data_IF_631076356433
#
_entry.id   IF_631076356433
#
_cell.length_a   1.000
_cell.length_b   1.000
_cell.length_c   1.000
_cell.angle_alpha   90.00
_cell.angle_beta   90.00
_cell.angle_gamma   90.00
#
_symmetry.space_group_name_H-M   'P 1'
#
loop_
_entity.id
_entity.type
_entity.pdbx_description
1 polymer ?
#
# COMPACT_ATOMS: atom_id res chain seq x y z
N UNK A 1 24.43 42.84 2.46
CA UNK A 1 24.85 41.41 2.39
C UNK A 1 24.19 40.57 3.01
N UNK A 2 22.79 39.78 2.91
CA UNK A 2 21.33 39.30 3.59
C UNK A 2 21.86 38.50 4.98
N UNK A 3 21.20 38.46 5.88
CA UNK A 3 21.03 37.84 7.34
C UNK A 3 20.97 36.11 6.43
N UNK A 4 20.74 35.89 5.13
CA UNK A 4 19.30 34.96 4.89
C UNK A 4 21.10 33.55 4.52
N UNK A 5 21.90 34.42 3.74
CA UNK A 5 23.14 33.35 3.38
C UNK A 5 24.20 33.04 4.69
N UNK A 6 23.40 33.54 6.26
CA UNK A 6 24.75 33.44 7.67
C UNK A 6 25.22 31.78 7.27
N UNK A 7 24.32 31.15 7.03
CA UNK A 7 23.99 29.53 7.53
C UNK A 7 24.92 28.95 6.38
N UNK A 8 24.95 29.59 5.19
CA UNK A 8 25.92 28.54 4.24
C UNK A 8 27.20 28.63 4.34
N UNK A 9 27.82 27.63 3.96
CA UNK A 9 29.35 27.15 3.80
C UNK A 9 30.18 28.43 3.43
N UNK A 10 31.19 28.85 3.31
CA UNK A 10 31.85 29.54 2.04
C UNK A 10 32.23 29.16 0.96
N UNK A 11 32.12 28.24 0.41
CA UNK A 11 31.87 27.27 -1.14
C UNK A 11 30.73 27.75 -1.19
N UNK A 12 29.56 27.53 -0.73
CA UNK A 12 28.31 27.64 -1.20
C UNK A 12 27.86 29.43 -1.37
N UNK A 13 28.51 30.19 -0.47
CA UNK A 13 28.74 31.79 -0.71
C UNK A 13 28.97 32.29 -1.67
N UNK A 14 30.74 31.38 -2.19
CA UNK A 14 31.11 32.21 -3.62
C UNK A 14 29.97 31.83 -4.69
N UNK A 15 29.26 30.34 -4.57
CA UNK A 15 28.46 29.93 -5.49
C UNK A 15 27.39 30.83 -5.73
N UNK A 16 27.22 31.22 -4.33
CA UNK A 16 25.88 32.73 -4.55
C UNK A 16 26.18 33.93 -4.87
N UNK A 17 27.31 34.13 -4.65
CA UNK A 17 27.73 35.46 -4.99
C UNK A 17 28.11 35.60 -6.71
N UNK A 18 28.47 34.40 -7.18
CA UNK A 18 28.78 34.27 -8.60
C UNK A 18 27.19 34.04 -9.60
N UNK A 19 25.95 33.79 -8.77
CA UNK A 19 24.50 33.00 -9.55
C UNK A 19 23.90 34.63 -9.59
N UNK A 20 24.28 35.26 -8.53
CA UNK A 20 23.80 36.18 -8.35
C UNK A 20 24.11 37.88 -9.01
N UNK A 21 25.65 37.42 -8.98
CA UNK A 21 26.27 38.47 -10.32
C UNK A 21 25.87 38.22 -11.72
N UNK A 22 25.15 37.14 -12.06
CA UNK A 22 24.67 36.92 -13.27
C UNK A 22 23.08 37.66 -13.72
N UNK A 23 22.72 38.11 -12.07
CA UNK A 23 21.21 38.67 -12.56
C UNK A 23 21.15 39.89 -13.37
N UNK A 24 20.10 40.21 -14.28
CA UNK A 24 19.96 41.21 -14.42
C UNK A 24 19.81 42.32 -13.52
N UNK A 25 20.37 43.70 -13.77
CA UNK A 25 19.85 44.91 -12.92
C UNK A 25 18.75 45.57 -13.15
N UNK A 26 18.04 45.02 -13.80
CA UNK A 26 16.14 45.88 -13.79
C UNK A 26 15.54 44.85 -13.37
N UNK A 27 15.77 43.65 -11.87
CA UNK A 27 14.71 42.73 -12.01
C UNK A 27 13.65 43.58 -10.94
N UNK A 28 12.94 43.24 -10.80
CA UNK A 28 11.97 43.38 -9.38
C UNK A 28 12.21 43.09 -8.60
N UNK A 29 12.14 44.20 -6.94
CA UNK A 29 13.00 43.98 -5.39
C UNK A 29 12.14 42.46 -5.05
N UNK A 30 11.06 42.15 -5.36
CA UNK A 30 10.34 41.38 -5.07
C UNK A 30 10.97 40.31 -5.47
N UNK A 31 10.71 40.04 -6.80
CA UNK A 31 11.62 38.88 -7.50
C UNK A 31 12.94 38.52 -7.48
N UNK A 32 13.84 39.76 -7.43
CA UNK A 32 14.96 39.23 -7.00
C UNK A 32 15.13 38.52 -5.22
N UNK A 33 14.42 38.71 -4.39
CA UNK A 33 14.46 38.90 -3.32
C UNK A 33 13.64 37.09 -3.08
N UNK A 34 12.85 36.78 -4.23
CA UNK A 34 11.99 35.43 -4.05
C UNK A 34 13.06 34.51 -4.81
N UNK A 35 14.33 35.10 -5.96
CA UNK A 35 15.03 33.81 -6.76
C UNK A 35 16.47 34.22 -5.64
N UNK A 36 16.60 34.89 -4.88
CA UNK A 36 17.89 34.81 -3.83
C UNK A 36 17.03 33.79 -2.61
N UNK A 37 16.29 33.55 -2.02
CA UNK A 37 15.54 32.66 -1.14
C UNK A 37 15.68 31.74 -1.64
N UNK A 38 15.02 31.32 -2.89
CA UNK A 38 15.20 29.93 -3.40
C UNK A 38 16.54 28.82 -3.99
N UNK A 39 17.64 30.23 -4.43
CA UNK A 39 18.83 30.18 -4.34
C UNK A 39 19.70 29.41 -3.08
N UNK A 40 19.42 30.29 -2.15
CA UNK A 40 20.28 30.15 -0.86
C UNK A 40 19.51 28.70 -0.30
N UNK A 41 18.32 28.51 -0.64
CA UNK A 41 17.73 27.16 -0.38
C UNK A 41 17.77 26.37 -0.85
N UNK A 42 18.51 26.38 -2.12
CA UNK A 42 19.10 25.04 -2.94
C UNK A 42 20.42 24.65 -2.25
N UNK A 43 21.39 25.77 -2.05
CA UNK A 43 22.87 25.44 -1.65
C UNK A 43 22.79 24.70 -0.23
N UNK A 44 21.96 25.42 0.77
CA UNK A 44 21.57 24.57 1.79
C UNK A 44 21.39 23.43 2.25
N UNK A 45 20.63 22.35 0.92
CA UNK A 45 20.10 21.78 0.91
C UNK A 45 20.86 20.79 -0.06
N UNK A 46 22.02 21.32 -0.47
CA UNK A 46 22.83 20.46 -1.19
C UNK A 46 24.34 20.72 0.08
N UNK A 47 24.36 21.09 0.65
CA UNK A 47 25.09 20.85 2.03
C UNK A 47 24.56 20.25 2.90
N UNK A 48 23.30 19.71 2.71
CA UNK A 48 22.89 18.97 3.66
C UNK A 48 23.03 17.56 3.09
N UNK A 49 23.09 17.43 2.18
CA UNK A 49 22.73 16.39 0.90
C UNK A 49 24.59 15.72 1.60
N UNK A 50 24.61 14.58 2.06
CA UNK A 50 26.16 13.93 2.52
C UNK A 50 26.90 13.84 1.00
N UNK A 51 28.20 13.97 1.10
CA UNK A 51 29.14 13.57 -0.68
C UNK A 51 28.79 12.56 -0.48
N UNK A 52 28.39 11.26 0.33
CA UNK A 52 28.44 9.69 0.04
C UNK A 52 27.07 9.24 0.44
N UNK A 53 25.96 8.97 -0.40
CA UNK A 53 24.71 8.57 -0.07
C UNK A 53 24.91 7.40 0.84
N UNK A 54 23.93 6.92 1.68
CA UNK A 54 24.71 5.70 2.77
C UNK A 54 23.96 4.65 1.41
N UNK A 55 24.51 3.70 1.72
CA UNK A 55 24.12 2.36 1.07
C UNK A 55 23.07 1.72 0.71
N UNK A 56 22.28 1.16 -0.16
CA UNK A 56 20.97 0.46 -0.26
C UNK A 56 20.52 0.07 0.23
N UNK A 57 19.33 0.11 1.10
CA UNK A 57 19.10 -0.72 1.93
C UNK A 57 18.14 -1.99 0.91
N UNK A 58 18.22 -3.08 1.44
CA UNK A 58 17.81 -3.88 0.93
C UNK A 58 16.57 -4.81 1.69
N UNK A 59 15.33 -4.69 1.29
CA UNK A 59 14.17 -4.44 2.49
C UNK A 59 13.22 -5.18 1.41
N UNK A 60 12.26 -5.77 1.66
CA UNK A 60 10.84 -5.83 1.32
C UNK A 60 10.15 -5.47 1.81
N UNK A 61 8.87 -4.64 1.56
CA UNK A 61 7.62 -3.71 2.20
C UNK A 61 6.26 -4.27 1.92
N UNK A 62 5.33 -3.98 2.47
CA UNK A 62 4.11 -4.32 1.98
C UNK A 62 3.58 -2.59 2.39
N UNK A 63 2.81 -2.20 1.09
CA UNK A 63 2.63 -0.85 0.56
C UNK A 63 0.91 -0.93 0.87
N UNK A 64 0.05 -0.87 1.47
CA UNK A 64 -1.58 -1.10 1.13
C UNK A 64 -1.74 0.22 0.32
N UNK A 65 -2.57 -0.10 -0.26
CA UNK A 65 -3.41 1.18 -1.53
C UNK A 65 -4.43 1.33 -0.96
N UNK A 66 -5.10 2.81 0.01
CA UNK A 66 -6.24 2.52 0.52
C UNK A 66 -7.82 3.26 -0.45
N UNK A 67 -7.70 2.49 -1.43
CA UNK A 67 -8.85 2.30 -1.85
C UNK A 67 -9.84 1.54 -2.91
N UNK A 68 -9.13 -0.11 -2.99
CA UNK A 68 -9.57 -1.14 -3.90
C UNK A 68 -9.24 -2.14 -3.08
N UNK A 69 -8.50 -2.41 -1.65
CA UNK A 69 -8.00 -3.64 -2.08
C UNK A 69 -7.13 -4.13 -2.01
N UNK A 70 -6.27 -3.11 -3.07
CA UNK A 70 -4.78 -3.60 -3.18
C UNK A 70 -3.78 -3.53 -2.58
N UNK A 71 -2.98 -4.35 -2.36
CA UNK A 71 -1.49 -3.78 -1.61
C UNK A 71 -0.34 -3.72 -2.69
N UNK A 72 0.68 -3.59 -2.37
CA UNK A 72 1.89 -3.41 -3.37
C UNK A 72 3.18 -4.38 -2.31
N UNK A 73 3.42 -5.09 -2.84
CA UNK A 73 4.85 -5.58 -2.14
C UNK A 73 5.91 -5.05 -2.82
N UNK A 74 6.95 -4.38 -1.90
CA UNK A 74 7.91 -3.28 -2.76
C UNK A 74 9.17 -3.86 -2.21
N UNK A 75 10.26 -4.24 -3.43
CA UNK A 75 11.51 -4.96 -3.08
C UNK A 75 12.17 -3.93 -3.63
N UNK A 76 13.39 -3.21 -2.44
CA UNK A 76 14.08 -1.83 -2.27
C UNK A 76 15.35 -2.65 -2.10
N UNK A 77 16.61 -1.90 -3.14
CA UNK A 77 17.75 -2.44 -2.77
C UNK A 77 18.57 -1.79 -3.94
N UNK A 78 20.30 -2.30 -4.45
CA UNK A 78 21.14 -1.76 -5.55
C UNK A 78 19.88 -1.84 -6.87
N UNK A 79 19.89 -0.75 -7.23
CA UNK A 79 19.51 -0.77 -8.89
C UNK A 79 19.93 -1.76 -9.74
N UNK A 80 21.14 -2.32 -9.95
CA UNK A 80 21.61 -3.52 -10.61
C UNK A 80 20.67 -5.11 -10.30
N UNK A 81 20.52 -5.02 -9.10
CA UNK A 81 20.14 -6.41 -8.82
C UNK A 81 18.36 -5.90 -9.07
N UNK A 82 18.22 -5.04 -8.41
CA UNK A 82 16.62 -4.98 -9.35
C UNK A 82 15.57 -4.68 -10.43
N UNK A 83 16.77 -4.45 -11.18
CA UNK A 83 17.18 -4.93 -13.17
C UNK A 83 17.73 -5.98 -13.30
N UNK A 84 18.42 -7.12 -12.95
CA UNK A 84 18.68 -7.92 -13.15
C UNK A 84 17.02 -9.29 -12.91
N UNK A 85 16.64 -8.74 -11.56
CA UNK A 85 15.43 -9.62 -10.96
C UNK A 85 14.21 -9.27 -12.01
N UNK A 86 13.96 -7.79 -11.93
CA UNK A 86 12.77 -7.53 -13.19
C UNK A 86 13.41 -8.26 -14.71
N UNK A 87 14.27 -8.33 -15.03
CA UNK A 87 14.66 -8.70 -16.47
C UNK A 87 14.27 -10.69 -16.65
N UNK A 88 15.16 -11.01 -15.22
CA UNK A 88 14.39 -12.52 -15.49
C UNK A 88 12.89 -12.91 -15.51
N UNK A 89 12.09 -11.72 -14.78
CA UNK A 89 10.63 -11.85 -14.73
C UNK A 89 9.96 -11.73 -15.61
N UNK A 90 10.31 -10.48 -16.23
CA UNK A 90 9.61 -10.29 -17.61
C UNK A 90 9.98 -11.32 -19.01
N UNK A 91 11.36 -11.87 -18.95
CA UNK A 91 11.69 -12.84 -19.90
C UNK A 91 10.74 -14.12 -19.72
N UNK A 92 10.30 -14.68 -18.22
CA UNK A 92 9.91 -15.78 -18.08
C UNK A 92 8.87 -15.41 -18.83
N UNK A 93 7.83 -14.34 -18.15
CA UNK A 93 6.53 -13.78 -18.40
C UNK A 93 6.39 -13.78 -19.76
N UNK A 94 6.76 -13.22 -21.02
CA UNK A 94 7.27 -13.59 -22.38
C UNK A 94 7.35 -15.45 -22.78
N UNK A 95 8.22 -15.71 -22.31
CA UNK A 95 8.45 -17.16 -22.76
C UNK A 95 7.21 -18.32 -22.48
N UNK A 96 6.61 -17.56 -21.32
CA UNK A 96 4.87 -18.66 -20.60
C UNK A 96 4.13 -17.81 -22.03
N UNK A 97 4.20 -16.50 -22.33
CA UNK A 97 2.86 -15.70 -22.67
C UNK A 97 2.83 -16.74 -24.66
N UNK A 98 3.84 -17.02 -25.35
CA UNK A 98 4.48 -17.54 -26.19
C UNK A 98 4.53 -19.06 -26.08
N UNK A 99 4.28 -19.56 -25.31
CA UNK A 99 3.64 -21.03 -25.15
C UNK A 99 2.89 -21.13 -24.87
N UNK A 100 2.11 -20.29 -24.30
CA UNK A 100 0.26 -20.35 -24.28
C UNK A 100 -0.33 -20.29 -25.13
N UNK A 101 0.06 -19.16 -26.43
CA UNK A 101 0.00 -18.37 -27.62
C UNK A 101 0.04 -19.90 -28.73
N UNK A 102 1.04 -21.04 -28.49
CA UNK A 102 1.83 -21.80 -29.22
C UNK A 102 0.76 -23.02 -28.99
N UNK A 103 0.35 -23.26 -27.64
CA UNK A 103 -0.60 -24.32 -27.10
C UNK A 103 -1.80 -24.04 -27.52
N UNK A 104 -2.41 -22.76 -27.78
CA UNK A 104 -3.91 -22.42 -28.03
C UNK A 104 -3.70 -22.69 -29.70
N UNK A 105 -2.91 -22.56 -30.25
CA UNK A 105 -2.53 -22.85 -31.95
C UNK A 105 -3.14 -24.09 -32.28
N UNK A 106 -2.12 -25.20 -31.43
CA UNK A 106 -1.86 -26.67 -31.64
C UNK A 106 -2.98 -27.25 -30.95
N UNK A 107 -3.76 -26.87 -30.16
CA UNK A 107 -4.93 -27.65 -29.27
C UNK A 107 -3.84 -28.43 -27.82
N UNK A 108 -2.67 -27.84 -27.87
CA UNK A 108 -2.61 -28.79 -26.64
C UNK A 108 -2.46 -28.09 -25.00
N UNK A 109 -2.07 -28.69 -24.16
CA UNK A 109 -2.16 -28.33 -23.08
C UNK A 109 -1.44 -26.99 -22.81
N UNK A 110 -2.32 -25.99 -21.91
CA UNK A 110 -2.01 -24.79 -21.95
C UNK A 110 -0.76 -24.72 -20.52
N UNK A 111 -0.08 -24.01 -21.00
CA UNK A 111 0.94 -24.08 -19.70
C UNK A 111 0.72 -22.63 -18.58
N UNK A 112 0.89 -23.01 -17.62
CA UNK A 112 0.59 -21.86 -16.22
C UNK A 112 -1.11 -21.13 -16.41
N UNK A 113 -1.85 -21.89 -16.71
CA UNK A 113 -3.14 -21.62 -16.52
C UNK A 113 -3.86 -22.08 -14.96
N UNK A 114 -3.09 -21.31 -14.19
CA UNK A 114 -3.39 -21.58 -12.90
C UNK A 114 -5.05 -21.23 -12.09
N UNK A 115 -5.66 -20.65 -12.64
CA UNK A 115 -7.08 -20.19 -13.00
C UNK A 115 -8.18 -20.53 -14.02
N UNK A 116 -7.90 -21.49 -14.86
CA UNK A 116 -8.39 -21.44 -16.03
C UNK A 116 -8.70 -20.87 -17.07
N UNK A 117 -8.00 -19.24 -16.71
CA UNK A 117 -8.57 -17.90 -17.77
C UNK A 117 -8.39 -18.29 -19.43
N UNK A 118 -6.94 -19.17 -19.59
CA UNK A 118 -6.51 -19.04 -21.01
C UNK A 118 -7.26 -20.26 -21.51
N UNK A 119 -7.85 -20.92 -21.30
CA UNK A 119 -9.06 -21.82 -21.74
C UNK A 119 -9.97 -21.87 -21.70
N UNK A 120 -10.54 -20.74 -21.04
CA UNK A 120 -11.91 -20.11 -20.90
C UNK A 120 -11.94 -19.46 -21.81
N UNK A 121 -10.70 -18.19 -22.22
CA UNK A 121 -11.27 -17.07 -23.35
C UNK A 121 -10.52 -17.48 -24.23
N UNK A 122 -9.58 -18.15 -24.40
CA UNK A 122 -9.22 -18.62 -25.67
C UNK A 122 -8.20 -17.36 -25.78
N UNK A 123 -7.36 -16.72 -25.40
CA UNK A 123 -6.67 -15.54 -25.43
C UNK A 123 -5.20 -16.12 -23.91
N UNK A 124 -4.08 -15.76 -24.86
CA UNK A 124 -3.25 -16.04 -23.46
C UNK A 124 -2.65 -14.66 -22.25
N UNK A 125 -2.60 -14.77 -21.41
CA UNK A 125 -2.98 -14.60 -20.44
C UNK A 125 -2.09 -12.87 -21.05
N UNK A 126 -2.32 -11.76 -20.50
CA UNK A 126 -1.20 -10.73 -20.32
C UNK A 126 -0.39 -10.85 -19.62
N UNK A 127 1.10 -9.85 -20.17
CA UNK A 127 2.11 -9.77 -19.39
C UNK A 127 2.00 -9.75 -17.98
N UNK A 128 1.68 -8.46 -17.80
CA UNK A 128 1.13 -7.50 -16.63
C UNK A 128 0.43 -8.73 -15.64
N UNK A 129 -0.57 -9.46 -15.80
CA UNK A 129 -0.96 -10.80 -14.97
C UNK A 129 -0.06 -11.94 -14.93
N UNK A 130 0.88 -12.34 -15.72
CA UNK A 130 1.89 -13.51 -15.64
C UNK A 130 3.04 -13.14 -14.73
N UNK A 131 3.62 -11.58 -14.99
CA UNK A 131 4.59 -11.31 -13.80
C UNK A 131 3.89 -11.07 -12.37
N UNK A 132 3.19 -11.00 -12.62
CA UNK A 132 1.72 -10.77 -11.27
C UNK A 132 2.05 -11.95 -10.20
N UNK A 133 1.43 -13.47 -11.48
CA UNK A 133 1.23 -14.86 -10.41
C UNK A 133 2.39 -14.91 -10.34
N UNK A 134 3.43 -14.94 -11.38
CA UNK A 134 4.96 -15.17 -11.36
C UNK A 134 5.69 -15.05 -9.81
N UNK A 135 5.64 -13.77 -9.81
CA UNK A 135 5.80 -13.22 -8.31
C UNK A 135 5.17 -13.64 -6.98
N UNK A 136 3.71 -14.04 -7.33
CA UNK A 136 3.42 -14.14 -6.03
C UNK A 136 3.08 -15.88 -5.60
N UNK A 137 3.49 -16.88 -6.95
CA UNK A 137 3.18 -18.37 -7.37
C UNK A 137 4.76 -18.71 -6.63
N UNK A 138 6.24 -17.75 -6.35
CA UNK A 138 7.17 -17.71 -6.17
C UNK A 138 7.61 -19.00 -4.74
N UNK A 139 8.28 -19.77 -4.96
CA UNK A 139 8.37 -20.87 -3.72
C UNK A 139 9.93 -19.90 -3.45
N UNK A 140 9.69 -19.94 -2.27
CA UNK A 140 11.05 -19.67 -1.14
C UNK A 140 12.43 -21.02 -0.98
N UNK A 141 12.44 -20.64 -1.61
CA UNK A 141 14.48 -21.12 -0.93
C UNK A 141 14.72 -21.13 0.62
N UNK A 142 14.79 -21.60 1.15
CA UNK A 142 15.05 -21.45 2.64
C UNK A 142 16.12 -22.41 3.03
N UNK A 143 16.66 -22.49 2.05
CA UNK A 143 18.26 -23.50 2.90
C UNK A 143 17.67 -24.46 3.36
N UNK A 144 16.94 -25.15 4.01
CA UNK A 144 16.44 -25.54 4.97
C UNK A 144 16.03 -25.26 5.86
N UNK A 145 15.83 -24.23 5.96
CA UNK A 145 15.18 -23.46 6.84
C UNK A 145 13.60 -23.66 7.48
N UNK A 146 13.45 -24.78 8.60
CA UNK A 146 11.71 -25.02 8.28
C UNK A 146 11.05 -23.40 8.69
N UNK A 147 10.25 -23.23 7.82
CA UNK A 147 8.95 -21.99 8.07
C UNK A 147 7.75 -22.82 8.69
N UNK A 148 7.50 -22.19 10.16
CA UNK A 148 6.30 -23.17 10.59
C UNK A 148 4.96 -22.70 9.30
N UNK A 149 4.23 -23.62 9.73
CA UNK A 149 2.87 -23.34 8.45
C UNK A 149 1.97 -22.15 9.67
N UNK A 150 2.10 -20.94 9.21
CA UNK A 150 1.60 -19.92 10.10
C UNK A 150 0.17 -20.23 9.48
N UNK A 151 -0.65 -20.10 10.52
CA UNK A 151 -2.11 -19.38 10.69
C UNK A 151 -2.75 -18.28 9.88
N UNK A 152 -2.43 -17.76 8.92
CA UNK A 152 -2.43 -16.99 8.50
C UNK A 152 -4.17 -16.45 8.27
N UNK A 153 -4.76 -15.77 8.81
CA UNK A 153 -6.36 -15.53 8.72
C UNK A 153 -6.66 -14.11 8.16
N UNK A 154 -7.35 -13.53 7.47
CA UNK A 154 -8.30 -12.57 7.19
C UNK A 154 -9.67 -12.29 7.56
N UNK A 155 -9.61 -11.50 8.19
CA UNK A 155 -11.76 -11.10 8.41
C UNK A 155 -11.92 -10.47 7.37
N UNK A 156 -13.09 -10.65 6.30
CA UNK A 156 -14.08 -10.53 5.33
C UNK A 156 -15.42 -10.04 5.91
N UNK A 157 -15.54 -8.91 6.06
CA UNK A 157 -16.77 -8.75 6.58
C UNK A 157 -17.58 -7.80 5.13
N UNK A 158 -18.96 -8.73 4.88
CA UNK A 158 -19.49 -8.21 3.73
C UNK A 158 -21.24 -7.87 3.94
N UNK A 159 -21.55 -6.81 3.55
CA UNK A 159 -23.20 -6.61 3.76
C UNK A 159 -23.44 -7.61 2.91
N UNK A 160 -24.68 -8.28 3.43
CA UNK A 160 -25.59 -9.43 3.24
C UNK A 160 -26.39 -9.04 1.45
N UNK A 161 -26.88 -8.14 1.38
CA UNK A 161 -27.15 -7.99 0.21
C UNK A 161 -26.32 -7.50 -0.89
N UNK A 162 -24.97 -7.60 -0.35
CA UNK A 162 -23.86 -7.58 -1.82
C UNK A 162 -23.36 -8.84 -1.70
N UNK A 163 -23.64 -9.20 -1.26
CA UNK A 163 -22.97 -11.25 -0.80
C UNK A 163 -24.47 -11.61 -1.97
N UNK A 164 -25.56 -11.06 -1.83
CA UNK A 164 -27.19 -11.81 -2.47
C UNK A 164 -26.91 -11.29 -4.04
N UNK A 165 -25.92 -10.84 -4.22
CA UNK A 165 -26.21 -9.76 -5.53
C UNK A 165 -27.41 -8.36 -5.40
N UNK A 166 -27.71 -8.33 -4.65
CA UNK A 166 -28.50 -7.27 -4.43
C UNK A 166 -28.04 -6.13 -4.06
N UNK A 167 -26.98 -5.76 -4.03
CA UNK A 167 -26.52 -4.11 -3.83
C UNK A 167 -24.70 -4.52 -4.24
N UNK A 168 -24.37 -3.45 -4.83
CA UNK A 168 -23.18 -3.02 -4.97
C UNK A 168 -22.13 -2.59 -3.91
N UNK A 169 -22.57 -2.45 -2.73
CA UNK A 169 -21.87 -1.74 -1.63
C UNK A 169 -20.52 -2.71 -0.91
N UNK A 170 -19.11 -2.25 -0.99
CA UNK A 170 -17.78 -2.67 -0.88
C UNK A 170 -17.59 -4.12 0.32
N UNK A 171 -17.25 -4.89 0.44
CA UNK A 171 -17.20 -5.77 1.69
C UNK A 171 -15.80 -4.56 2.40
N UNK A 172 -15.27 -5.59 3.40
CA UNK A 172 -14.51 -4.73 4.06
C UNK A 172 -13.22 -6.14 4.57
N UNK A 173 -12.02 -5.53 3.95
CA UNK A 173 -10.75 -6.39 4.61
C UNK A 173 -9.88 -5.82 6.06
N UNK A 174 -10.25 -6.56 7.07
CA UNK A 174 -9.70 -5.99 8.51
C UNK A 174 -10.97 -5.23 8.69
N UNK A 175 -11.96 -4.50 8.41
CA UNK A 175 -12.16 -3.27 9.01
C UNK A 175 -12.30 -2.36 8.42
N UNK A 176 -10.73 -2.28 7.67
CA UNK A 176 -10.31 -1.35 7.43
C UNK A 176 -9.87 -0.77 5.39
N UNK A 177 -9.98 -2.06 5.36
CA UNK A 177 -9.56 -1.93 3.92
C UNK A 177 -10.91 -2.43 2.96
N UNK A 178 -11.60 -1.44 2.06
CA UNK A 178 -12.82 -1.50 1.11
C UNK A 178 -11.92 -2.04 0.02
N UNK A 179 -12.70 -3.42 0.16
CA UNK A 179 -12.87 -4.66 -1.59
C UNK A 179 -14.09 -4.68 -2.22
N UNK A 180 -13.60 -4.82 -3.14
CA UNK A 180 -14.47 -4.71 -4.55
C UNK A 180 -15.72 -5.86 -4.26
N UNK A 181 -16.88 -5.40 -4.96
CA UNK A 181 -18.11 -6.45 -4.16
C UNK A 181 -17.85 -7.94 -4.91
N UNK A 182 -17.10 -8.00 -6.31
CA UNK A 182 -16.97 -9.49 -6.91
C UNK A 182 -15.87 -10.12 -6.22
N UNK A 183 -14.99 -8.99 -5.64
CA UNK A 183 -13.88 -10.00 -5.19
C UNK A 183 -14.12 -10.38 -3.46
N UNK A 184 -14.96 -9.41 -2.95
CA UNK A 184 -15.69 -10.15 -1.29
C UNK A 184 -16.85 -10.84 -1.95
N UNK A 185 -17.08 -11.25 -3.13
CA UNK A 185 -18.10 -12.72 -3.47
C UNK A 185 -17.32 -13.83 -3.64
N UNK A 186 -16.03 -13.29 -4.05
CA UNK A 186 -15.17 -14.80 -4.68
C UNK A 186 -14.32 -15.43 -3.22
N UNK A 187 -13.88 -14.23 -2.24
CA UNK A 187 -13.44 -14.94 -1.02
C UNK A 187 -14.37 -15.32 0.08
N UNK A 188 -15.63 -14.55 0.20
CA UNK A 188 -16.78 -15.30 0.58
C UNK A 188 -16.63 -16.52 0.25
N UNK A 189 -17.40 -17.04 -1.36
CA UNK A 189 -17.21 -18.21 -1.76
C UNK A 189 -16.64 -18.94 -2.09
N UNK A 190 -15.40 -18.74 -1.57
CA UNK A 190 -14.30 -20.44 -1.12
C UNK A 190 -13.97 -20.61 0.05
N UNK A 191 -14.46 -19.61 1.38
CA UNK A 191 -14.54 -19.77 2.83
C UNK A 191 -15.74 -20.99 2.79
N UNK A 192 -14.80 -21.97 3.88
CA UNK A 192 -16.13 -22.95 4.75
C UNK A 192 -16.97 -22.19 6.31
N UNK A 193 -15.72 -21.19 6.57
CA UNK A 193 -16.13 -20.19 8.01
C UNK A 193 -16.64 -19.29 7.86
N UNK A 194 -17.68 -19.11 8.35
CA UNK A 194 -18.71 -17.76 7.97
C UNK A 194 -19.36 -17.41 9.91
N UNK A 195 -19.42 -16.20 10.16
CA UNK A 195 -19.63 -15.62 11.25
C UNK A 195 -20.69 -13.99 11.04
N UNK A 196 -22.13 -14.92 11.73
CA UNK A 196 -22.89 -13.46 11.23
C UNK A 196 -22.59 -12.50 12.16
N UNK A 197 -22.70 -10.72 11.81
CA UNK A 197 -22.27 -10.06 12.00
C UNK A 197 -23.64 -8.88 11.90
N UNK A 198 -23.88 -8.69 12.98
CA UNK A 198 -25.56 -7.89 13.15
C UNK A 198 -25.02 -6.42 13.72
N UNK A 199 -25.79 -5.66 12.75
CA UNK A 199 -24.88 -4.23 12.87
C UNK A 199 -26.05 -3.24 13.00
N UNK A 200 -26.97 -3.52 13.95
CA UNK A 200 -28.28 -3.21 14.44
C UNK A 200 -27.43 -2.48 15.98
N UNK A 201 -28.14 -1.54 16.86
CA UNK A 201 -27.38 -1.23 17.66
C UNK A 201 -27.79 -2.08 19.24
N UNK A 202 -28.23 -3.02 18.73
CA UNK A 202 -28.27 -4.04 20.13
C UNK A 202 -26.82 -4.28 20.33
N UNK A 203 -26.60 -4.02 21.53
CA UNK A 203 -25.26 -4.30 22.35
C UNK A 203 -24.55 -5.85 21.75
N UNK A 204 -23.00 -5.66 21.21
CA UNK A 204 -22.98 -7.31 20.91
C UNK A 204 -22.60 -8.00 22.51
N UNK A 205 -23.53 -8.12 22.95
CA UNK A 205 -23.76 -8.51 24.09
C UNK A 205 -23.02 -9.86 23.98
N UNK A 206 -21.54 -9.99 23.88
CA UNK A 206 -21.30 -12.10 24.46
C UNK A 206 -22.26 -11.90 25.55
N UNK A 207 -22.93 -12.98 25.73
CA UNK A 207 -23.42 -13.81 27.01
C UNK A 207 -22.22 -13.85 27.99
N UNK A 208 -21.92 -13.19 29.44
CA UNK A 208 -21.47 -13.60 30.03
C UNK A 208 -20.97 -14.70 30.43
N UNK A 209 -19.93 -15.57 29.37
CA UNK A 209 -19.33 -16.87 30.40
C UNK A 209 -18.99 -16.62 31.69
N UNK A 210 -19.23 -17.33 32.30
CA UNK A 210 -18.74 -17.17 33.84
C UNK A 210 -17.12 -17.02 33.80
N UNK A 211 -16.26 -15.67 34.14
CA UNK A 211 -15.14 -15.33 33.94
C UNK A 211 -14.21 -15.78 35.43
N UNK A 212 -13.89 -17.78 35.53
CA UNK A 212 -12.99 -17.89 36.68
C UNK A 212 -12.02 -18.02 36.12
N UNK A 213 -11.43 -17.97 34.55
CA UNK A 213 -10.13 -18.12 34.25
C UNK A 213 -9.38 -17.17 33.45
N UNK A 214 -8.49 -17.09 33.44
CA UNK A 214 -7.39 -16.28 33.23
C UNK A 214 -7.48 -15.91 31.37
N UNK A 215 -7.29 -17.26 30.90
CA UNK A 215 -7.03 -17.54 29.58
C UNK A 215 -8.20 -17.34 28.63
N UNK A 216 -8.47 -16.13 28.22
CA UNK A 216 -9.60 -15.79 26.95
C UNK A 216 -10.02 -16.89 26.12
N UNK A 217 -11.43 -16.90 26.16
CA UNK A 217 -11.84 -18.25 25.25
C UNK A 217 -11.41 -17.82 23.18
N UNK A 218 -11.36 -18.88 23.04
CA UNK A 218 -11.53 -18.03 21.19
C UNK A 218 -12.69 -17.75 20.51
N UNK A 219 -13.58 -17.92 21.26
CA UNK A 219 -14.99 -16.90 20.81
C UNK A 219 -14.97 -15.34 21.21
N UNK A 220 -14.52 -15.45 22.33
CA UNK A 220 -14.00 -14.02 22.56
C UNK A 220 -12.86 -13.41 22.04
N UNK A 221 -11.84 -13.98 21.58
CA UNK A 221 -10.80 -13.43 20.89
C UNK A 221 -11.06 -13.48 19.19
N UNK A 222 -12.02 -13.78 18.71
CA UNK A 222 -12.96 -13.99 17.54
C UNK A 222 -13.66 -12.55 17.59
N UNK A 223 -14.37 -12.32 18.95
CA UNK A 223 -15.36 -11.41 19.03
C UNK A 223 -14.36 -10.08 18.91
N UNK A 224 -13.26 -9.91 19.27
CA UNK A 224 -12.52 -8.59 19.69
C UNK A 224 -11.93 -8.55 18.49
N UNK A 225 -11.31 -9.14 17.28
CA UNK A 225 -11.00 -9.19 16.27
C UNK A 225 -12.08 -8.80 15.06
N UNK A 226 -13.02 -8.98 15.29
CA UNK A 226 -14.42 -8.44 14.52
C UNK A 226 -15.02 -7.17 14.89
N UNK A 227 -14.70 -6.51 16.49
CA UNK A 227 -14.96 -5.35 16.83
C UNK A 227 -13.75 -4.46 16.70
N UNK A 228 -12.53 -5.04 16.85
CA UNK A 228 -11.49 -3.66 16.86
C UNK A 228 -10.40 -4.86 16.05
N UNK A 229 -10.74 -4.23 14.52
CA UNK A 229 -8.84 -4.97 13.38
C UNK A 229 -8.00 -4.53 13.64
N UNK A 230 -7.46 -2.96 14.06
CA UNK A 230 -6.55 -2.65 14.28
C UNK A 230 -5.98 -2.63 15.86
N UNK A 231 -4.77 -2.87 15.92
CA UNK A 231 -4.16 -2.46 17.55
C UNK A 231 -4.66 -1.70 18.22
N UNK A 232 -5.40 -2.11 19.63
CA UNK A 232 -6.03 -0.91 20.63
C UNK A 232 -5.24 0.96 20.74
N UNK A 233 -3.86 0.63 20.59
CA UNK A 233 -3.23 1.68 21.18
C UNK A 233 -3.30 3.12 19.76
N UNK A 234 -3.85 4.00 20.48
CA UNK A 234 -3.95 5.23 19.62
C UNK A 234 -3.23 5.18 18.55
N UNK A 235 -4.37 5.56 17.22
CA UNK A 235 -2.58 5.62 15.78
C UNK A 235 -2.14 4.43 15.70
N UNK A 236 -2.30 3.31 16.00
CA UNK A 236 -1.72 2.30 15.25
C UNK A 236 -2.39 1.91 14.24
N UNK A 237 -1.89 1.18 13.19
CA UNK A 237 -2.60 0.42 12.24
C UNK A 237 -2.20 -0.87 11.87
N UNK A 238 -1.92 -1.23 13.09
CA UNK A 238 -1.26 -2.61 12.64
C UNK A 238 -2.74 -4.05 12.91
N UNK A 239 -3.23 -4.66 12.29
CA UNK A 239 -4.44 -5.15 12.05
C UNK A 239 -4.01 -6.13 13.49
N UNK A 240 -5.01 -7.00 13.60
CA UNK A 240 -5.39 -7.76 14.59
C UNK A 240 -4.98 -8.95 14.44
N UNK A 241 -5.29 -9.47 13.13
CA UNK A 241 -5.73 -10.88 12.69
C UNK A 241 -4.43 -11.68 12.50
N UNK A 242 -3.35 -11.25 12.45
CA UNK A 242 -1.92 -11.88 12.22
C UNK A 242 -1.29 -11.08 12.89
N UNK A 243 -1.00 -10.15 13.51
CA UNK A 243 0.17 -9.20 14.68
C UNK A 243 -0.77 -9.03 15.46
N UNK A 244 -1.40 -9.68 16.47
CA UNK A 244 -1.48 -9.20 17.90
C UNK A 244 -1.81 -10.53 18.78
N UNK A 245 -1.88 -9.89 20.05
CA UNK A 245 -1.36 -10.73 21.27
C UNK A 245 -2.83 -9.83 21.91
N UNK A 246 -3.85 -10.89 23.07
CA UNK A 246 -4.71 -10.70 23.60
C UNK A 246 -4.14 -9.92 25.17
N UNK A 247 -4.46 -8.66 25.47
CA UNK A 247 -3.76 -8.48 27.36
C UNK A 247 -5.28 -7.74 27.62
N UNK A 248 -4.95 -7.98 28.98
CA UNK A 248 -6.32 -7.25 29.81
C UNK A 248 -5.98 -5.53 29.74
N UNK A 249 -7.01 -5.35 29.76
CA UNK A 249 -6.97 -3.29 30.75
C UNK A 249 -6.59 -3.47 31.81
N UNK A 250 -7.30 -4.02 32.65
CA UNK A 250 -7.68 -4.17 34.15
C UNK A 250 -6.63 -5.40 34.77
N UNK A 251 -5.33 -5.23 35.13
CA UNK A 251 -4.89 -6.86 35.24
C UNK A 251 -5.44 -7.77 35.74
N UNK A 252 -5.68 -9.02 35.17
CA UNK A 252 -6.32 -10.08 35.84
C UNK A 252 -5.38 -10.30 37.51
N UNK A 253 -5.88 -10.34 38.69
CA UNK A 253 -5.54 -10.93 39.83
C UNK A 253 -4.81 -12.49 39.39
N UNK A 254 -4.04 -13.32 39.91
CA UNK A 254 -4.15 -14.49 39.68
C UNK A 254 -4.51 -15.48 41.12
N UNK A 255 -4.09 -14.62 42.55
CA UNK A 255 -4.71 -15.08 43.51
C UNK A 255 -5.69 -14.56 44.35
N UNK A 256 -6.44 -13.65 43.98
CA UNK A 256 -7.64 -13.46 44.39
C UNK A 256 -8.23 -12.80 43.01
N UNK A 257 -9.15 -13.56 41.80
CA UNK A 257 -9.66 -13.34 40.64
C UNK A 257 -10.95 -12.61 40.52
N UNK A 258 -11.22 -12.15 41.95
CA UNK A 258 -12.57 -11.33 42.16
C UNK A 258 -11.79 -9.57 42.45
N UNK A 259 -10.64 -9.68 42.97
CA UNK A 259 -9.99 -8.24 42.90
C UNK A 259 -9.64 -7.66 41.79
N UNK A 260 -9.11 -8.24 41.06
CA UNK A 260 -8.49 -7.92 39.92
C UNK A 260 -9.59 -8.13 38.89
N UNK A 261 -9.08 -7.48 37.67
CA UNK A 261 -10.03 -6.94 35.94
C UNK A 261 -10.50 -8.39 35.81
N UNK A 262 -11.88 -8.69 35.61
CA UNK A 262 -12.23 -10.14 35.00
C UNK A 262 -11.59 -10.27 33.57
N UNK A 263 -11.55 -11.60 33.19
CA UNK A 263 -11.47 -12.12 31.72
C UNK A 263 -12.89 -12.14 30.81
N UNK A 264 -13.23 -10.82 30.43
CA UNK A 264 -14.23 -10.30 29.78
C UNK A 264 -14.19 -9.47 28.58
N UNK A 265 -15.19 -9.19 27.35
CA UNK A 265 -14.64 -8.73 26.45
C UNK A 265 -14.67 -7.08 26.75
N UNK A 266 -15.18 -6.74 27.60
CA UNK A 266 -14.75 -4.84 27.79
C UNK A 266 -13.63 -4.51 28.86
N UNK A 267 -13.25 -5.80 29.15
CA UNK A 267 -11.71 -5.97 29.67
C UNK A 267 -10.43 -6.45 28.84
N UNK A 268 -10.97 -7.34 27.81
CA UNK A 268 -9.95 -7.54 27.27
C UNK A 268 -9.89 -6.36 25.51
N UNK A 269 -8.75 -5.99 24.94
CA UNK A 269 -8.30 -5.60 23.67
C UNK A 269 -7.03 -6.38 23.23
N UNK A 270 -6.86 -6.25 21.88
CA UNK A 270 -5.79 -6.93 21.40
C UNK A 270 -4.77 -5.50 20.97
N UNK A 271 -3.30 -6.22 20.93
CA UNK A 271 -2.24 -5.08 20.89
C UNK A 271 -1.29 -6.00 20.05
N UNK A 272 -0.66 -5.32 19.13
CA UNK A 272 0.39 -6.01 18.34
C UNK A 272 1.97 -5.93 19.04
N UNK A 273 2.56 -7.11 18.91
CA UNK A 273 3.49 -7.87 20.01
C UNK A 273 4.15 -6.15 20.23
N UNK A 274 4.67 -5.06 19.71
CA UNK A 274 5.49 -4.38 19.99
C UNK A 274 4.97 -3.33 21.25
N UNK A 275 3.39 -2.58 21.13
CA UNK A 275 2.45 -2.25 22.00
C UNK A 275 2.46 -3.39 23.33
N UNK A 276 2.43 -4.41 22.78
CA UNK A 276 1.85 -5.52 23.80
C UNK A 276 3.49 -5.23 25.36
N UNK A 277 4.69 -4.66 24.75
CA UNK A 277 5.71 -5.02 25.12
C UNK A 277 5.75 -3.28 26.14
N UNK A 278 5.43 -2.68 25.27
CA UNK A 278 5.57 -1.12 25.69
C UNK A 278 4.59 -1.25 26.95
N UNK A 279 2.76 -1.86 26.91
CA UNK A 279 2.31 -1.67 28.25
C UNK A 279 3.45 -2.62 29.44
N UNK A 280 3.66 -3.85 29.29
CA UNK A 280 4.39 -4.71 29.65
C UNK A 280 5.58 -3.72 30.55
N UNK A 281 6.06 -3.51 29.69
CA UNK A 281 7.15 -2.02 30.47
C UNK A 281 6.81 -0.71 31.46
N UNK A 282 5.08 -0.68 31.51
CA UNK A 282 4.72 0.71 31.60
C UNK A 282 4.76 1.98 31.04
N UNK A 283 5.29 2.06 29.70
CA UNK A 283 5.21 2.89 28.89
C UNK A 283 3.95 3.51 28.25
N UNK A 284 3.05 2.17 28.08
CA UNK A 284 1.77 2.65 27.81
C UNK A 284 0.94 2.36 28.83
N UNK A 285 -0.42 2.67 29.26
CA UNK A 285 -1.29 2.21 30.08
C UNK A 285 -2.60 2.85 30.30
N UNK A 286 -3.25 1.59 30.31
CA UNK A 286 -4.79 1.29 29.59
C UNK A 286 -5.42 1.95 31.21
N UNK A 287 -6.82 2.77 30.64
CA UNK A 287 -7.97 2.67 31.93
C UNK A 287 -8.76 2.47 30.99
N UNK A 288 -10.34 1.90 31.45
CA UNK A 288 -11.36 1.70 31.05
C UNK A 288 -12.05 2.78 31.75
N UNK A 289 -12.78 3.36 30.78
CA UNK A 289 -13.59 4.54 31.11
C UNK A 289 -14.95 4.11 31.11
N UNK A 290 -16.02 4.51 32.32
CA UNK A 290 -17.62 4.14 32.53
C UNK A 290 -17.87 4.49 31.30
N UNK A 291 -18.85 3.59 30.42
CA UNK A 291 -19.76 3.74 29.04
C UNK A 291 -21.23 3.32 29.95
N UNK A 292 -22.10 4.17 29.07
CA UNK A 292 -23.30 3.73 29.07
C UNK A 292 -23.45 2.35 28.11
N UNK A 293 -24.93 1.59 28.53
CA UNK A 293 -24.91 -0.11 28.01
C UNK A 293 -24.72 -0.31 26.87
N UNK A 294 -25.40 1.46 25.95
CA UNK A 294 -25.60 1.32 24.48
C UNK A 294 -24.54 2.73 24.40
N UNK A 295 -23.90 2.82 25.00
CA UNK A 295 -22.29 3.70 24.53
C UNK A 295 -21.18 3.05 23.69
N UNK A 296 -20.72 3.10 23.01
CA UNK A 296 -19.23 2.64 22.67
C UNK A 296 -18.43 2.64 23.40
N UNK A 297 -17.69 1.50 23.96
CA UNK A 297 -16.66 1.74 24.84
C UNK A 297 -15.67 2.70 24.92
N UNK A 298 -14.91 3.31 25.88
CA UNK A 298 -14.06 4.02 26.16
C UNK A 298 -12.71 3.52 26.79
N UNK A 299 -11.69 3.81 26.43
CA UNK A 299 -10.52 3.84 26.96
C UNK A 299 -9.57 4.65 26.73
N UNK A 300 -9.00 5.34 28.19
CA UNK A 300 -7.72 6.27 28.07
C UNK A 300 -6.71 5.77 28.46
N UNK A 301 -5.77 6.04 27.47
CA UNK A 301 -4.60 5.47 27.73
C UNK A 301 -3.58 6.93 28.21
N UNK A 302 -2.72 6.10 29.02
CA UNK A 302 -1.55 7.47 29.16
C UNK A 302 -0.05 6.95 28.50
N UNK A 303 0.34 7.47 27.55
CA UNK A 303 1.68 7.29 26.78
C UNK A 303 2.66 8.51 27.21
N UNK A 304 4.01 7.67 27.35
CA UNK A 304 5.07 7.86 27.83
C UNK A 304 5.37 8.21 29.16
N UNK A 305 6.38 9.08 29.45
CA UNK A 305 6.71 9.25 31.02
C UNK A 305 6.31 10.84 31.49
N UNK A 306 5.56 11.45 30.26
CA UNK A 306 5.46 12.77 30.69
C UNK A 306 4.07 12.69 31.07
N UNK A 307 3.13 11.64 31.13
CA UNK A 307 1.98 11.62 31.55
C UNK A 307 0.70 12.07 30.19
N UNK A 308 1.54 12.25 28.78
CA UNK A 308 0.28 12.50 28.21
C UNK A 308 -1.01 11.39 28.08
N UNK A 309 -2.44 12.12 28.16
CA UNK A 309 -3.18 11.29 27.83
C UNK A 309 -3.94 11.24 26.57
N UNK A 310 -4.65 10.26 26.32
CA UNK A 310 -5.42 9.61 24.88
C UNK A 310 -6.92 9.18 25.22
N UNK A 311 -8.28 9.53 24.99
CA UNK A 311 -9.16 8.62 24.83
C UNK A 311 -9.38 8.21 23.37
N UNK A 312 -9.46 7.09 23.54
CA UNK A 312 -9.93 6.35 22.20
C UNK A 312 -11.28 5.69 22.80
N UNK A 313 -12.51 5.82 21.70
CA UNK A 313 -13.67 4.95 21.79
C UNK A 313 -13.58 3.77 20.59
N UNK A 314 -14.16 2.74 21.38
CA UNK A 314 -13.96 1.57 20.61
C UNK A 314 -15.17 1.95 19.35
N UNK A 315 -14.54 0.99 18.55
CA UNK A 315 -14.84 0.96 16.70
C UNK A 315 -16.11 0.09 17.11
N UNK A 316 -17.41 0.87 16.84
CA UNK A 316 -18.43 -0.37 16.91
C UNK A 316 -19.17 -0.26 15.87
N UNK A 317 -18.22 0.47 14.46
CA UNK A 317 -19.29 0.71 13.63
C UNK A 317 -18.63 -0.39 12.06
N UNK A 318 -18.97 -1.64 12.74
CA UNK A 318 -18.82 -2.84 11.53
C UNK A 318 -19.25 -2.78 10.00
N UNK A 319 -19.80 -1.60 9.41
CA UNK A 319 -20.20 -0.88 8.30
C UNK A 319 -21.34 -0.78 8.72
N UNK A 320 -21.62 0.60 9.24
CA UNK A 320 -22.81 1.52 9.06
C UNK A 320 -22.76 1.85 7.64
N UNK A 321 -24.28 2.16 7.64
CA UNK A 321 -24.78 2.81 5.96
C UNK A 321 -24.05 3.61 5.94
N UNK A 322 -23.14 4.77 6.72
CA UNK A 322 -22.43 6.27 6.77
C UNK A 322 -20.99 5.57 6.30
N UNK A 323 -20.87 4.28 6.84
CA UNK A 323 -19.42 4.28 6.23
C UNK A 323 -19.47 3.03 5.14
N UNK A 324 -20.12 2.52 4.82
CA UNK A 324 -20.82 2.29 3.32
C UNK A 324 -20.66 3.23 2.25
N UNK A 325 -21.53 4.27 2.80
CA UNK A 325 -21.72 5.31 1.79
C UNK A 325 -20.72 6.47 1.63
N UNK A 326 -19.55 6.87 2.69
CA UNK A 326 -18.50 7.48 2.27
C UNK A 326 -17.00 6.12 1.41
N UNK A 327 -17.45 5.12 1.53
CA UNK A 327 -16.76 3.62 0.88
C UNK A 327 -16.95 3.69 -0.78
N UNK A 328 -18.22 3.95 -0.50
CA UNK A 328 -18.92 3.70 -2.71
C UNK A 328 -18.33 5.47 -3.04
N UNK A 329 -18.54 6.72 -2.49
CA UNK A 329 -17.78 7.86 -2.77
C UNK A 329 -16.19 7.74 -3.23
N UNK A 330 -15.60 6.84 -2.49
CA UNK A 330 -14.23 7.10 -2.32
C UNK A 330 -13.90 5.40 -3.52
N UNK A 331 -15.04 4.92 -3.98
CA UNK A 331 -15.03 3.73 -5.08
C UNK A 331 -15.44 4.15 -6.02
N UNK A 332 -16.19 5.13 -5.96
CA UNK A 332 -16.38 5.49 -7.19
C UNK A 332 -15.18 6.88 -7.73
N UNK A 333 -14.43 7.54 -6.92
CA UNK A 333 -13.61 8.64 -7.15
C UNK A 333 -12.10 7.35 -7.51
N UNK A 334 -12.22 5.87 -7.18
CA UNK A 334 -11.50 4.89 -7.47
C UNK A 334 -11.95 4.68 -9.07
N UNK A 335 -12.72 4.39 -9.22
CA UNK A 335 -13.44 4.09 -10.63
C UNK A 335 -13.05 5.14 -11.88
N UNK A 336 -13.15 6.23 -11.70
CA UNK A 336 -13.05 7.46 -11.91
C UNK A 336 -11.67 7.72 -12.29
N UNK A 337 -10.69 7.77 -11.34
CA UNK A 337 -9.32 7.12 -11.67
C UNK A 337 -8.72 5.99 -12.66
N UNK A 338 -9.14 5.35 -12.34
CA UNK A 338 -9.14 4.10 -13.27
C UNK A 338 -9.27 4.46 -14.68
N UNK A 339 -10.51 4.70 -14.64
CA UNK A 339 -11.49 4.89 -16.25
C UNK A 339 -10.94 6.56 -16.68
N UNK A 340 -9.98 7.18 -15.88
CA UNK A 340 -9.39 8.90 -16.56
C UNK A 340 -8.58 7.85 -17.83
N UNK A 341 -8.56 8.29 -18.47
CA UNK A 341 -7.94 8.09 -19.90
C UNK A 341 -6.40 8.74 -19.62
N UNK A 342 -5.71 7.98 -19.53
CA UNK A 342 -4.58 7.64 -19.42
C UNK A 342 -3.75 9.37 -20.52
N UNK A 343 -2.99 10.12 -20.31
CA UNK A 343 -2.87 11.32 -20.71
C UNK A 343 -1.68 10.78 -22.01
N UNK A 344 -2.45 10.65 -23.10
CA UNK A 344 -1.51 10.14 -24.20
C UNK A 344 -0.55 10.47 -24.31
N UNK A 345 0.71 10.37 -24.13
CA UNK A 345 2.19 10.43 -24.64
C UNK A 345 2.24 10.98 -26.12
N UNK A 346 0.48 11.69 -26.91
CA UNK A 346 1.08 12.06 -27.84
C UNK A 346 1.38 13.50 -28.15
N UNK A 347 1.63 13.62 -26.87
CA UNK A 347 2.10 15.57 -26.84
C UNK A 347 3.40 15.80 -26.12
N UNK A 348 4.07 14.86 -26.03
CA UNK A 348 5.41 14.88 -25.52
C UNK A 348 6.44 15.20 -26.84
N UNK A 349 6.25 14.30 -28.26
CA UNK A 349 7.20 14.18 -29.08
C UNK A 349 7.22 15.67 -29.99
N UNK A 350 6.28 16.56 -29.34
CA UNK A 350 5.83 17.70 -30.83
C UNK A 350 6.66 18.83 -30.30
N UNK A 351 7.17 19.17 -29.15
CA UNK A 351 7.93 19.96 -28.45
C UNK A 351 9.42 19.77 -28.38
N UNK A 352 9.34 18.86 -28.98
CA UNK A 352 11.20 18.91 -28.41
C UNK A 352 11.68 18.00 -30.38
N UNK A 353 10.91 18.40 -31.25
CA UNK A 353 11.68 18.40 -32.52
C UNK A 353 12.27 19.38 -33.08
N UNK A 354 13.54 19.90 -32.97
CA UNK A 354 14.16 20.45 -33.99
C UNK A 354 13.61 20.87 -34.97
N UNK A 355 14.16 22.65 -35.11
CA UNK A 355 13.04 22.78 -36.77
C UNK A 355 13.61 21.90 -37.50
N UNK A 356 12.88 21.76 -38.40
CA UNK A 356 12.81 21.19 -39.95
C UNK A 356 14.09 21.80 -40.50
N UNK A 357 15.21 22.10 -40.99
CA UNK A 357 15.96 22.66 -41.90
C UNK A 357 14.85 22.50 -43.17
N UNK A 358 14.77 23.91 -43.57
CA UNK A 358 14.25 24.08 -44.58
C UNK A 358 14.84 23.18 -46.01
N UNK A 359 14.45 22.60 -46.67
CA UNK A 359 14.69 21.77 -47.85
C UNK A 359 16.14 22.30 -48.22
N UNK A 360 17.07 21.69 -48.85
CA UNK A 360 18.42 22.72 -49.52
C UNK A 360 17.90 23.02 -50.84
N UNK A 361 18.47 24.01 -51.48
CA UNK A 361 18.26 24.18 -52.89
C UNK A 361 18.21 22.95 -53.71
N UNK A 362 17.56 23.16 -54.89
CA UNK A 362 17.57 22.02 -56.04
C UNK A 362 19.04 21.98 -56.68
N UNK A 363 19.59 20.80 -56.56
CA UNK A 363 20.77 20.57 -57.42
C UNK A 363 20.54 21.04 -58.73
N UNK A 364 21.55 21.20 -59.12
CA UNK A 364 21.41 21.53 -60.17
C UNK A 364 21.49 20.31 -61.71
N UNK A 365 20.53 20.23 -62.31
CA UNK A 365 20.45 19.08 -63.04
C UNK A 365 21.50 19.48 -64.27
N UNK A 366 22.50 17.75 -63.70
CA UNK A 366 24.03 17.71 -64.81
C UNK A 366 23.47 16.97 -65.95
N UNK A 367 23.35 17.48 -67.31
CA UNK A 367 22.93 16.64 -68.09
C UNK A 367 23.93 15.32 -68.21
N UNK A 368 23.13 14.32 -68.37
CA UNK A 368 23.55 12.73 -68.94
C UNK A 368 24.91 13.00 -69.93
N UNK A 369 26.12 12.74 -69.18
CA UNK A 369 27.53 12.69 -70.16
C UNK A 369 27.19 11.11 -71.12
N UNK A 370 27.78 10.83 -71.71
CA UNK A 370 27.80 9.86 -73.21
C UNK A 370 27.68 8.68 -72.09
N UNK A 371 26.90 7.41 -72.56
CA UNK A 371 26.95 5.94 -72.17
C UNK A 371 27.80 5.99 -72.56
N UNK A 372 28.69 5.10 -71.54
CA UNK A 372 30.08 3.59 -71.98
C UNK A 372 29.20 2.36 -71.95
N UNK A 373 29.43 1.63 -73.42
CA UNK A 373 28.86 0.43 -73.85
C UNK A 373 29.90 -0.85 -72.81
N UNK A 374 30.37 -0.25 -71.93
CA UNK A 374 31.61 -1.49 -71.05
C UNK A 374 30.60 -1.88 -70.03
N UNK A 375 29.96 -0.76 -69.03
CA UNK A 375 29.15 -1.25 -67.78
C UNK A 375 27.81 -2.66 -67.78
N UNK A 376 28.23 -3.49 -67.11
CA UNK A 376 27.53 -4.81 -66.91
C UNK A 376 26.04 -4.24 -65.86
N UNK A 377 25.66 -4.93 -66.14
CA UNK A 377 23.79 -4.31 -65.64
C UNK A 377 23.92 -5.29 -64.27
N UNK A 378 23.31 -4.33 -63.56
CA UNK A 378 23.17 -4.93 -61.77
C UNK A 378 22.08 -5.78 -61.77
N UNK A 379 22.53 -6.81 -61.08
CA UNK A 379 21.41 -7.46 -60.29
C UNK A 379 20.39 -7.23 -59.53
#
# INVERSE_FOLDING_TARGET
MLRTAEDLSDESRIQLDVAVSTWSTDIAVERFITLLNALVGLLARREEEPETPPPPRREVTVVPSPGNGSGSLVASGPIPEILAYWKRLDETARAIQAAQRRALREGTEIPYDVDEIVTTTGRPLPLDRLRYELQLGATFDTDGVHVPQERFRLNVTVPVLTLLGASDAPGMLEGTTPIPPLMARELAGRQTTWYRVLTDGCPATFLPLPAERYTPSPAMLEHLRLRNSTCAVPGCTRPTSWASECDHIEEFDHDAPEQGGRTAIENLHLLCWSHHQDKTAGLLDPTRLPTGEREPGRTRWRIGSRGDHVDVTDDTDSATLVAVAQLEKDWERHLAHKNRPRPSSAHRDEADSPPLASPPPPRPEIPPGPWDPDDPPPF
#
